data_IF_777856862553
#
_entry.id   IF_777856862553
#
_cell.length_a   1.000
_cell.length_b   1.000
_cell.length_c   1.000
_cell.angle_alpha   90.00
_cell.angle_beta   90.00
_cell.angle_gamma   90.00
#
_symmetry.space_group_name_H-M   'P 1'
#
loop_
_entity.id
_entity.type
_entity.pdbx_description
1 polymer ?
#
# COMPACT_ATOMS: atom_id res chain seq x y z
N UNK A 1 -46.42 18.47 -8.99
CA UNK A 1 -45.30 19.08 -8.52
C UNK A 1 -44.28 17.93 -9.16
N UNK A 2 -43.25 17.92 -9.99
CA UNK A 2 -42.35 17.00 -10.11
C UNK A 2 -41.28 17.72 -8.66
N UNK A 3 -41.20 17.08 -8.21
CA UNK A 3 -39.81 17.37 -7.25
C UNK A 3 -38.35 16.43 -7.91
N UNK A 4 -37.44 17.26 -8.39
CA UNK A 4 -36.49 16.49 -9.04
C UNK A 4 -35.50 16.29 -8.08
N UNK A 5 -35.27 14.88 -7.72
CA UNK A 5 -34.52 14.73 -7.01
C UNK A 5 -32.97 14.81 -7.57
N UNK A 6 -32.66 16.06 -7.30
CA UNK A 6 -31.31 16.64 -6.92
C UNK A 6 -30.35 15.36 -7.01
N UNK A 7 -29.53 13.99 -7.25
CA UNK A 7 -28.43 13.64 -6.53
C UNK A 7 -27.48 14.63 -6.31
N UNK A 8 -27.36 14.93 -5.25
CA UNK A 8 -25.96 16.06 -5.05
C UNK A 8 -24.98 14.76 -5.71
N UNK A 9 -24.27 15.61 -6.63
CA UNK A 9 -22.49 14.83 -7.20
C UNK A 9 -21.87 15.01 -5.93
N UNK A 10 -21.56 13.58 -5.76
CA UNK A 10 -20.14 13.58 -4.57
C UNK A 10 -18.92 14.68 -5.51
N UNK A 11 -19.22 15.70 -5.25
CA UNK A 11 -17.74 16.50 -5.46
C UNK A 11 -16.45 16.06 -5.00
N UNK A 12 -15.99 15.84 -5.64
CA UNK A 12 -14.35 15.70 -5.19
C UNK A 12 -14.06 17.72 -4.45
N UNK A 13 -13.76 16.94 -2.89
CA UNK A 13 -13.55 18.58 -2.18
C UNK A 13 -12.15 18.55 -2.22
N UNK A 14 -11.15 18.06 -2.54
CA UNK A 14 -9.45 18.08 -2.51
C UNK A 14 -8.87 17.15 -3.16
N UNK A 15 -8.07 17.76 -4.36
CA UNK A 15 -7.25 17.36 -5.19
C UNK A 15 -5.54 17.47 -5.15
N UNK A 16 -4.40 16.58 -4.95
CA UNK A 16 -3.55 17.15 -4.75
C UNK A 16 -2.43 16.44 -6.06
N UNK A 17 -1.71 17.00 -6.91
CA UNK A 17 -1.17 16.58 -7.80
C UNK A 17 0.20 16.95 -7.79
N UNK A 18 0.93 15.79 -7.67
CA UNK A 18 2.36 15.97 -7.40
C UNK A 18 3.47 15.93 -8.96
N UNK A 19 4.26 16.29 -8.74
CA UNK A 19 5.79 15.76 -9.95
C UNK A 19 6.60 16.45 -9.46
N UNK A 20 7.85 15.11 -9.19
CA UNK A 20 8.57 15.44 -7.95
C UNK A 20 10.07 14.68 -8.72
N UNK A 21 11.02 15.90 -8.90
CA UNK A 21 12.44 15.82 -9.83
C UNK A 21 13.32 16.03 -9.10
N UNK A 22 14.66 15.28 -8.77
CA UNK A 22 15.99 15.31 -7.95
C UNK A 22 15.90 14.71 -6.89
N UNK A 23 17.10 14.70 -5.79
CA UNK A 23 17.14 13.51 -5.00
C UNK A 23 16.60 13.58 -3.53
N UNK A 24 15.57 14.70 -3.36
CA UNK A 24 15.22 14.32 -2.27
C UNK A 24 14.04 15.16 -1.74
N UNK A 25 13.24 14.93 -1.23
CA UNK A 25 11.92 15.36 -1.20
C UNK A 25 11.00 15.08 0.24
N UNK A 26 11.03 15.96 1.12
CA UNK A 26 9.86 15.68 2.51
C UNK A 26 8.66 16.46 2.42
N UNK A 27 7.42 15.49 2.07
CA UNK A 27 5.82 15.70 1.94
C UNK A 27 5.00 15.58 2.69
N UNK A 28 4.58 16.83 3.49
CA UNK A 28 3.43 16.54 4.35
C UNK A 28 2.22 17.21 3.70
N UNK A 29 0.83 15.70 3.44
CA UNK A 29 -0.19 16.60 2.64
C UNK A 29 -1.87 15.76 3.88
N UNK A 30 -2.28 17.03 4.38
CA UNK A 30 -3.42 16.93 5.13
C UNK A 30 -5.09 17.06 4.28
N UNK A 31 -5.72 16.28 3.53
CA UNK A 31 -6.65 16.29 2.80
C UNK A 31 -7.53 15.53 3.83
N UNK A 32 -8.77 17.19 3.95
CA UNK A 32 -10.46 16.97 4.82
C UNK A 32 -10.88 17.28 4.36
N UNK A 33 -12.54 16.39 3.54
CA UNK A 33 -13.20 16.66 2.84
C UNK A 33 -13.57 15.56 2.65
N UNK A 34 -14.40 15.69 1.81
CA UNK A 34 -15.66 14.72 1.44
C UNK A 34 -14.96 13.36 0.39
N UNK A 35 -14.62 13.97 -0.55
CA UNK A 35 -13.68 13.21 -1.64
C UNK A 35 -12.40 13.96 -1.86
N UNK A 36 -11.12 13.43 -1.27
CA UNK A 36 -10.01 13.20 -1.37
C UNK A 36 -8.80 12.31 -2.21
N UNK A 37 -8.22 13.03 -2.80
CA UNK A 37 -7.50 12.58 -4.13
C UNK A 37 -6.40 13.14 -4.38
N UNK A 38 -5.25 12.19 -4.72
CA UNK A 38 -3.98 12.18 -4.97
C UNK A 38 -3.59 11.52 -6.53
N UNK A 39 -3.35 12.62 -6.87
CA UNK A 39 -2.40 12.05 -8.03
C UNK A 39 -2.84 11.57 -9.64
N UNK A 40 -2.88 10.11 -9.79
CA UNK A 40 -2.93 9.46 -11.24
C UNK A 40 -4.59 8.88 -11.27
N UNK A 41 -4.70 9.00 -12.87
CA UNK A 41 -6.26 8.73 -13.09
C UNK A 41 -6.91 7.60 -12.53
N UNK A 42 -8.36 8.05 -11.85
CA UNK A 42 -9.91 7.11 -12.64
C UNK A 42 -10.77 8.22 -11.88
N UNK A 43 -10.20 9.38 -11.81
CA UNK A 43 -11.60 10.19 -11.26
C UNK A 43 -12.45 10.72 -12.75
N UNK A 44 -13.49 9.90 -12.12
CA UNK A 44 -14.33 9.57 -13.45
C UNK A 44 -16.12 10.73 -13.72
N UNK A 45 -15.01 12.06 -13.69
CA UNK A 45 -16.15 13.34 -14.19
C UNK A 45 -15.05 14.05 -14.48
N UNK A 46 -13.97 14.37 -14.79
CA UNK A 46 -12.96 15.58 -14.73
C UNK A 46 -11.40 15.90 -14.49
N UNK A 47 -10.21 15.97 -14.69
CA UNK A 47 -9.30 15.67 -15.15
C UNK A 47 -8.33 16.05 -13.64
N UNK A 48 -7.60 14.60 -13.04
CA UNK A 48 -6.57 14.22 -12.31
C UNK A 48 -5.13 13.82 -13.39
N UNK A 49 -4.20 13.23 -12.67
CA UNK A 49 -2.94 13.76 -12.56
C UNK A 49 -2.29 14.53 -12.42
N UNK A 50 -0.86 14.83 -11.96
CA UNK A 50 0.12 13.57 -11.79
C UNK A 50 0.56 13.31 -10.51
N UNK A 51 1.23 12.21 -10.66
CA UNK A 51 2.06 11.96 -9.53
C UNK A 51 3.41 10.94 -9.84
N UNK A 52 4.13 11.50 -10.43
CA UNK A 52 5.62 11.47 -11.20
C UNK A 52 6.16 11.75 -9.81
N UNK A 53 6.95 10.64 -8.78
CA UNK A 53 7.88 11.05 -8.12
C UNK A 53 9.03 10.30 -8.46
N UNK A 54 10.42 10.76 -8.55
CA UNK A 54 11.48 10.26 -8.82
C UNK A 54 12.39 11.08 -7.80
N UNK A 55 12.90 10.59 -7.05
CA UNK A 55 13.96 10.61 -6.37
C UNK A 55 14.84 10.08 -5.37
N UNK A 56 15.83 9.82 -4.91
CA UNK A 56 16.77 8.86 -4.09
C UNK A 56 15.80 9.29 -2.49
N UNK A 57 16.06 9.80 -1.70
CA UNK A 57 15.11 9.59 -0.86
C UNK A 57 14.12 11.14 -0.46
N UNK A 58 13.27 10.14 0.08
CA UNK A 58 11.72 10.59 0.16
C UNK A 58 11.13 10.02 1.48
N UNK A 59 10.60 11.53 2.35
CA UNK A 59 9.99 11.51 3.45
C UNK A 59 8.45 11.88 3.23
N UNK A 60 7.13 11.26 3.40
CA UNK A 60 6.18 11.92 2.99
C UNK A 60 5.19 10.95 3.89
N UNK A 61 4.47 11.98 4.56
CA UNK A 61 3.65 11.67 5.22
C UNK A 61 1.86 12.30 5.01
N UNK A 62 0.90 11.42 4.79
CA UNK A 62 -0.42 11.67 3.54
C UNK A 62 -1.50 11.35 4.82
N UNK A 63 -2.12 11.99 5.22
CA UNK A 63 -3.24 12.01 5.73
C UNK A 63 -4.76 12.26 4.69
N UNK A 64 -5.62 11.61 4.69
CA UNK A 64 -6.66 11.82 3.80
C UNK A 64 -8.11 10.94 4.64
N UNK A 65 -8.37 12.34 5.51
CA UNK A 65 -10.04 11.79 6.09
C UNK A 65 -11.15 12.52 5.02
N UNK A 66 -11.93 11.56 4.99
CA UNK A 66 -12.84 11.88 4.07
C UNK A 66 -13.74 10.39 3.42
N UNK A 67 -14.99 11.00 3.36
CA UNK A 67 -15.48 9.50 2.90
C UNK A 67 -15.36 9.18 1.55
N UNK A 68 -14.25 9.57 0.65
CA UNK A 68 -13.59 8.93 -0.41
C UNK A 68 -12.38 9.22 -0.34
N UNK A 69 -11.30 8.15 -0.20
CA UNK A 69 -10.10 8.46 -0.66
C UNK A 69 -9.37 7.50 -1.87
N UNK A 70 -8.63 8.30 -2.53
CA UNK A 70 -7.83 7.46 -3.37
C UNK A 70 -6.55 8.29 -3.37
N UNK A 71 -5.15 7.47 -3.13
CA UNK A 71 -3.71 7.63 -3.71
C UNK A 71 -3.47 6.54 -4.74
N UNK A 72 -2.93 7.38 -5.43
CA UNK A 72 -2.55 6.05 -7.17
C UNK A 72 -0.78 6.58 -7.30
N UNK A 73 -0.38 5.75 -8.32
CA UNK A 73 0.65 6.31 -9.05
C UNK A 73 2.04 5.89 -9.02
N UNK A 74 3.14 5.85 -9.31
CA UNK A 74 4.18 5.16 -9.55
C UNK A 74 4.85 6.05 -8.88
N UNK A 75 5.85 5.67 -7.38
CA UNK A 75 6.77 6.21 -6.73
C UNK A 75 8.32 5.50 -7.11
N UNK A 76 8.98 6.60 -7.16
CA UNK A 76 10.49 5.65 -7.58
C UNK A 76 11.36 6.48 -6.33
N UNK A 77 11.88 5.72 -5.54
CA UNK A 77 12.62 6.43 -4.53
C UNK A 77 14.01 5.30 -4.01
N UNK A 78 15.26 5.88 -4.04
CA UNK A 78 16.22 4.39 -2.97
C UNK A 78 16.08 4.48 -1.92
N UNK A 79 15.75 4.91 -1.16
CA UNK A 79 15.35 5.74 0.33
C UNK A 79 14.32 5.97 0.78
N UNK A 80 13.03 5.38 0.97
CA UNK A 80 12.14 5.65 1.79
C UNK A 80 11.05 5.87 2.74
N UNK A 81 10.85 6.90 3.90
CA UNK A 81 9.47 6.56 4.70
C UNK A 81 8.52 7.38 4.05
N UNK A 82 7.20 5.81 4.47
CA UNK A 82 6.17 6.67 4.24
C UNK A 82 5.28 6.33 5.35
N UNK A 83 4.42 7.55 5.87
CA UNK A 83 2.98 7.14 7.24
C UNK A 83 2.37 7.84 5.78
N UNK A 84 1.05 6.55 6.19
CA UNK A 84 0.10 7.34 4.88
C UNK A 84 -1.56 6.30 6.25
N UNK A 85 -2.21 7.71 6.54
CA UNK A 85 -3.57 7.44 6.95
C UNK A 85 -4.57 7.48 5.89
N UNK A 86 -5.52 6.62 5.73
CA UNK A 86 -6.76 6.66 5.01
C UNK A 86 -8.33 6.82 5.86
N UNK A 87 -9.04 7.81 6.18
CA UNK A 87 -10.29 7.10 7.15
C UNK A 87 -11.27 7.57 6.03
N UNK A 88 -12.25 6.49 5.94
CA UNK A 88 -13.56 7.29 4.98
C UNK A 88 -14.34 6.13 4.76
N UNK A 89 -15.57 5.96 4.32
CA UNK A 89 -15.96 4.99 3.61
C UNK A 89 -15.32 3.87 2.53
N UNK A 90 -14.97 4.95 2.05
CA UNK A 90 -14.29 3.73 0.85
C UNK A 90 -12.50 4.36 0.44
N UNK A 91 -11.40 3.46 0.78
CA UNK A 91 -10.47 4.00 0.89
C UNK A 91 -9.66 3.05 -0.23
N UNK A 92 -8.51 3.71 -1.35
CA UNK A 92 -8.04 2.87 -2.04
C UNK A 92 -6.05 3.45 -2.32
N UNK A 93 -5.73 2.63 -1.93
CA UNK A 93 -4.36 2.64 -2.82
C UNK A 93 -3.78 2.08 -4.07
N UNK A 94 -2.91 2.41 -4.87
CA UNK A 94 -2.27 2.26 -6.06
C UNK A 94 -1.00 2.72 -6.35
N UNK A 95 -0.02 1.92 -5.23
CA UNK A 95 1.30 2.36 -5.74
C UNK A 95 2.00 1.15 -6.20
N UNK A 96 2.90 1.52 -7.25
CA UNK A 96 4.14 1.03 -7.92
C UNK A 96 5.42 1.90 -7.23
N UNK A 97 6.01 1.12 -6.50
CA UNK A 97 7.43 1.40 -5.88
C UNK A 97 8.73 1.20 -6.64
N UNK A 98 9.12 1.42 -7.41
CA UNK A 98 10.51 1.41 -7.75
C UNK A 98 10.35 0.38 -9.43
N UNK A 99 9.31 0.53 -9.97
CA UNK A 99 8.88 -0.08 -11.46
C UNK A 99 9.85 0.20 -12.60
N UNK A 100 10.88 1.79 -12.01
CA UNK A 100 12.00 2.04 -13.20
C UNK A 100 13.03 2.60 -12.68
N UNK A 101 13.12 2.27 -11.45
CA UNK A 101 14.16 2.50 -10.33
C UNK A 101 15.14 1.84 -9.56
N UNK A 102 15.73 2.24 -8.73
CA UNK A 102 15.92 1.49 -7.50
C UNK A 102 14.69 1.65 -6.29
N UNK A 103 14.73 0.94 -5.17
CA UNK A 103 13.85 1.26 -3.88
C UNK A 103 14.85 0.11 -2.72
N UNK A 104 16.01 0.93 -2.72
CA UNK A 104 16.89 -0.14 -1.96
C UNK A 104 16.98 -0.77 -0.71
N UNK A 105 15.78 0.23 -0.04
CA UNK A 105 15.56 0.49 1.55
C UNK A 105 14.18 1.16 1.76
N UNK A 106 13.26 0.88 2.30
CA UNK A 106 11.61 1.34 2.54
C UNK A 106 11.00 1.29 4.07
N UNK A 107 10.59 2.25 4.46
CA UNK A 107 9.96 2.16 5.90
C UNK A 107 8.75 2.35 5.41
N UNK A 108 7.30 1.32 5.23
CA UNK A 108 6.06 2.19 5.02
C UNK A 108 5.35 1.63 6.01
N UNK A 109 4.57 2.73 6.67
CA UNK A 109 3.33 2.65 7.25
C UNK A 109 1.65 2.95 6.80
N UNK A 110 0.86 2.14 6.56
CA UNK A 110 -0.07 2.16 6.40
C UNK A 110 -0.90 2.00 7.64
N UNK A 111 -1.99 2.98 7.87
CA UNK A 111 -3.09 2.98 8.64
C UNK A 111 -4.40 3.18 8.02
N UNK A 112 -5.46 2.53 7.84
CA UNK A 112 -6.44 2.24 7.14
C UNK A 112 -7.52 2.28 7.85
N UNK A 113 -9.08 2.84 7.79
CA UNK A 113 -10.37 2.52 8.13
C UNK A 113 -11.21 3.00 7.12
N UNK A 114 -11.79 1.86 7.29
CA UNK A 114 -13.12 1.94 6.03
C UNK A 114 -14.05 1.03 5.74
N UNK A 115 -15.40 0.98 5.05
CA UNK A 115 -16.11 0.22 5.13
C UNK A 115 -15.40 -0.57 3.87
N UNK A 116 -14.85 -0.03 2.61
CA UNK A 116 -14.17 -0.86 1.43
C UNK A 116 -12.85 -0.28 1.64
N UNK A 117 -11.59 -1.11 1.33
CA UNK A 117 -10.22 -0.71 1.33
C UNK A 117 -9.85 -1.87 -0.01
N UNK A 118 -9.22 -0.91 -0.72
CA UNK A 118 -8.53 -1.55 -2.03
C UNK A 118 -7.37 -1.63 -1.60
N UNK A 119 -6.62 -2.25 -2.01
CA UNK A 119 -4.82 -2.33 -2.61
C UNK A 119 -4.64 -3.14 -3.21
N UNK A 120 -3.67 -2.40 -3.98
CA UNK A 120 -2.75 -2.55 -5.42
C UNK A 120 -1.56 -1.90 -5.00
N UNK A 121 -0.32 -2.77 -4.28
CA UNK A 121 1.33 -2.21 -3.98
C UNK A 121 2.10 -3.29 -4.60
N UNK A 122 2.79 -2.57 -5.10
CA UNK A 122 3.99 -3.34 -5.44
C UNK A 122 5.25 -2.60 -5.24
N UNK A 123 6.36 -3.27 -4.64
CA UNK A 123 7.67 -2.51 -4.76
C UNK A 123 8.67 -3.84 -4.87
N UNK A 124 9.38 -3.46 -6.06
CA UNK A 124 11.12 -4.42 -6.31
C UNK A 124 10.28 -5.27 -7.41
N UNK A 125 9.20 -5.03 -7.83
CA UNK A 125 9.34 -5.79 -9.45
C UNK A 125 10.21 -5.99 -10.35
N UNK A 126 11.04 -5.06 -10.79
CA UNK A 126 12.07 -4.99 -11.69
C UNK A 126 13.15 -5.33 -10.75
N UNK A 127 13.92 -4.97 -9.99
CA UNK A 127 14.75 -5.03 -9.11
C UNK A 127 14.63 -5.15 -7.74
N UNK A 128 14.61 -6.47 -6.87
CA UNK A 128 14.69 -6.38 -5.65
C UNK A 128 15.09 -5.42 -4.81
N UNK A 129 14.42 -5.01 -3.69
CA UNK A 129 15.00 -3.82 -2.67
C UNK A 129 16.05 -4.71 -1.81
N UNK A 130 16.46 -4.01 -1.58
CA UNK A 130 17.66 -5.00 0.19
C UNK A 130 17.13 -4.81 0.78
N UNK A 131 16.15 -4.02 1.35
CA UNK A 131 15.51 -3.81 2.50
C UNK A 131 13.92 -3.32 2.36
N UNK A 132 12.80 -3.72 2.92
CA UNK A 132 11.79 -3.32 3.16
C UNK A 132 11.24 -3.61 4.10
N UNK A 133 10.47 -2.68 5.46
CA UNK A 133 10.08 -2.76 6.58
C UNK A 133 8.39 -2.20 6.04
N UNK A 134 7.31 -3.11 5.94
CA UNK A 134 5.94 -2.70 5.87
C UNK A 134 5.29 -3.12 7.31
N UNK A 135 4.37 -2.35 7.13
CA UNK A 135 3.29 -2.29 8.36
C UNK A 135 1.83 -1.69 7.68
N UNK A 136 0.92 -2.80 7.97
CA UNK A 136 -0.51 -2.16 8.06
C UNK A 136 -1.10 -2.27 8.92
N UNK A 137 -2.20 -1.55 9.57
CA UNK A 137 -3.08 -1.70 10.65
C UNK A 137 -4.25 -1.09 9.91
N UNK A 138 -5.18 -2.28 9.74
CA UNK A 138 -6.42 -2.34 8.89
C UNK A 138 -8.25 -2.52 9.63
N UNK A 139 -8.74 -1.44 9.62
CA UNK A 139 -9.76 -1.59 10.25
C UNK A 139 -11.06 -1.44 9.39
N UNK A 140 -11.58 -2.41 8.77
CA UNK A 140 -12.69 -2.51 7.47
C UNK A 140 -13.95 -3.46 7.29
N UNK A 141 -14.50 -3.24 6.58
CA UNK A 141 -15.59 -4.21 6.33
C UNK A 141 -15.72 -5.13 5.63
N UNK A 142 -15.24 -4.47 4.69
CA UNK A 142 -14.83 -5.31 3.03
C UNK A 142 -13.40 -4.92 2.64
N UNK A 143 -12.30 -5.63 2.57
CA UNK A 143 -10.86 -5.42 2.25
C UNK A 143 -10.53 -6.33 0.69
N UNK A 144 -9.99 -5.57 0.30
CA UNK A 144 -9.41 -6.22 -0.94
C UNK A 144 -7.60 -5.84 -1.64
N UNK A 145 -7.14 -6.84 -1.01
CA UNK A 145 -5.39 -6.70 -1.67
C UNK A 145 -4.99 -7.60 -2.68
N UNK A 146 -4.11 -6.91 -3.54
CA UNK A 146 -3.15 -6.86 -4.33
C UNK A 146 -1.63 -6.47 -3.72
N UNK A 147 -0.57 -7.33 -3.21
CA UNK A 147 0.02 -6.81 -2.44
C UNK A 147 1.61 -7.43 -2.84
N UNK A 148 2.36 -7.22 -3.78
CA UNK A 148 3.64 -8.02 -3.99
C UNK A 148 4.88 -7.12 -3.21
N UNK A 149 5.93 -7.97 -2.41
CA UNK A 149 6.82 -7.37 -2.25
C UNK A 149 7.87 -8.20 -2.70
N UNK A 150 9.07 -7.60 -3.65
CA UNK A 150 10.40 -8.47 -3.86
C UNK A 150 11.34 -7.56 -2.91
N UNK A 151 11.71 -8.27 -2.09
CA UNK A 151 12.87 -7.60 -1.22
C UNK A 151 13.86 -9.12 -1.02
N UNK A 152 15.39 -8.32 -0.66
CA UNK A 152 16.51 -9.27 -0.09
C UNK A 152 16.19 -9.27 1.15
N UNK A 153 15.27 -8.56 2.15
CA UNK A 153 14.72 -8.33 3.34
C UNK A 153 13.69 -7.81 3.64
N UNK A 154 12.50 -8.81 3.41
CA UNK A 154 10.89 -7.96 3.83
C UNK A 154 10.86 -8.17 5.14
N UNK A 155 10.22 -7.34 6.01
CA UNK A 155 9.30 -7.54 6.82
C UNK A 155 8.03 -6.96 7.02
N UNK A 156 6.84 -7.80 6.94
CA UNK A 156 5.75 -7.37 6.91
C UNK A 156 5.08 -8.00 7.30
N UNK A 157 4.01 -6.86 8.38
CA UNK A 157 3.16 -6.48 9.23
C UNK A 157 2.20 -6.69 9.01
N UNK A 158 1.28 -7.52 9.05
CA UNK A 158 -0.04 -7.15 8.24
C UNK A 158 -1.10 -7.56 10.01
N UNK A 159 -1.75 -5.80 10.57
CA UNK A 159 -3.10 -6.57 11.52
C UNK A 159 -4.28 -6.02 10.32
N UNK A 160 -5.52 -7.36 10.80
CA UNK A 160 -6.56 -6.45 10.13
C UNK A 160 -7.94 -6.92 10.81
N UNK A 161 -8.65 -5.95 11.32
CA UNK A 161 -9.66 -6.50 12.54
C UNK A 161 -10.76 -5.52 11.00
N UNK A 162 -11.69 -7.13 10.65
CA UNK A 162 -12.71 -7.01 9.38
C UNK A 162 -13.34 -7.89 8.86
N UNK A 163 -14.12 -7.83 8.25
CA UNK A 163 -15.05 -8.78 7.45
C UNK A 163 -14.31 -8.91 6.30
N UNK A 164 -15.15 -9.79 5.43
CA UNK A 164 -14.98 -9.87 3.47
C UNK A 164 -13.51 -9.42 3.62
N UNK A 165 -12.58 -9.86 3.61
CA UNK A 165 -11.08 -10.27 3.18
C UNK A 165 -10.79 -11.11 1.95
N UNK A 166 -10.55 -10.52 1.25
CA UNK A 166 -9.64 -10.60 0.19
C UNK A 166 -8.71 -10.57 0.03
N UNK A 167 -7.52 -11.58 0.63
CA UNK A 167 -5.97 -11.08 0.71
C UNK A 167 -5.29 -12.12 -0.57
N UNK A 168 -4.62 -11.43 -1.05
CA UNK A 168 -3.19 -11.80 -1.96
C UNK A 168 -2.05 -10.81 -1.68
N UNK A 169 -1.05 -11.85 -0.89
CA UNK A 169 0.01 -10.83 -0.82
C UNK A 169 1.45 -12.08 -1.34
N UNK A 170 2.35 -11.29 -1.85
CA UNK A 170 3.28 -11.88 -2.16
C UNK A 170 5.12 -11.58 -1.52
N UNK A 171 5.50 -12.30 -0.76
CA UNK A 171 6.93 -11.62 -0.64
C UNK A 171 8.21 -12.90 -1.53
N UNK A 172 8.67 -12.22 -2.09
CA UNK A 172 9.70 -12.72 -3.01
C UNK A 172 11.17 -12.06 -2.79
N UNK A 173 12.31 -13.24 -2.95
CA UNK A 173 13.96 -13.03 -2.81
C UNK A 173 14.09 -13.56 -1.52
N UNK A 174 14.46 -13.21 -1.01
CA UNK A 174 15.27 -13.50 0.37
C UNK A 174 14.60 -13.12 1.56
N UNK A 175 15.26 -13.70 2.95
CA UNK A 175 15.13 -13.41 4.14
C UNK A 175 13.96 -13.16 4.51
N UNK A 176 13.14 -13.38 4.68
CA UNK A 176 11.08 -12.84 4.26
C UNK A 176 10.99 -13.07 5.68
N UNK A 177 10.27 -11.75 6.39
CA UNK A 177 9.28 -12.87 7.43
C UNK A 177 7.79 -12.10 7.51
N UNK A 178 6.72 -12.75 7.48
CA UNK A 178 5.32 -12.21 7.33
C UNK A 178 5.10 -12.38 9.14
N UNK A 179 4.27 -11.11 9.47
CA UNK A 179 3.82 -11.63 10.80
C UNK A 179 2.36 -11.19 10.46
N UNK A 180 1.15 -11.60 10.47
CA UNK A 180 -0.19 -11.50 10.03
C UNK A 180 -1.35 -11.97 10.95
N UNK A 181 -1.82 -10.80 11.26
CA UNK A 181 -2.83 -11.16 12.25
C UNK A 181 -4.17 -11.02 12.35
N UNK A 182 -5.47 -11.26 11.92
CA UNK A 182 -6.39 -11.40 11.41
C UNK A 182 -8.04 -11.74 12.17
N UNK A 183 -8.73 -10.97 12.40
CA UNK A 183 -9.66 -10.57 13.01
C UNK A 183 -11.11 -10.61 12.32
N UNK A 184 -11.83 -11.84 12.00
CA UNK A 184 -13.05 -11.41 11.60
C UNK A 184 -13.63 -12.26 10.28
N UNK A 185 -14.36 -12.58 9.79
CA UNK A 185 -15.40 -13.51 9.33
C UNK A 185 -15.09 -13.14 7.87
N UNK A 186 -15.53 -14.20 7.28
CA UNK A 186 -15.08 -14.70 5.56
C UNK A 186 -13.82 -14.18 4.71
N UNK A 187 -12.85 -14.24 5.41
CA UNK A 187 -11.21 -13.92 5.08
C UNK A 187 -11.33 -15.54 3.77
N UNK A 188 -10.60 -14.77 2.87
CA UNK A 188 -10.31 -15.62 1.57
C UNK A 188 -8.32 -15.30 1.69
N UNK A 189 -7.72 -15.94 1.45
CA UNK A 189 -6.14 -15.68 1.83
C UNK A 189 -5.38 -16.70 0.82
N UNK A 190 -4.73 -15.70 0.13
CA UNK A 190 -3.33 -16.30 -0.60
C UNK A 190 -2.15 -15.84 -0.01
N UNK A 191 -1.33 -16.68 0.51
CA UNK A 191 -0.03 -15.95 0.58
C UNK A 191 1.05 -16.88 -0.25
N UNK A 192 1.83 -16.24 -1.12
CA UNK A 192 2.57 -16.22 -1.95
C UNK A 192 4.34 -16.32 -1.32
N UNK A 193 4.82 -17.21 -0.58
CA UNK A 193 6.48 -16.85 -0.38
C UNK A 193 7.37 -17.82 -1.57
N UNK A 194 7.91 -17.17 -1.97
CA UNK A 194 9.04 -17.13 -3.10
C UNK A 194 9.98 -16.72 -2.67
N UNK A 195 11.25 -17.91 -3.06
CA UNK A 195 12.54 -17.65 -2.65
C UNK A 195 13.21 -17.03 -4.25
N UNK A 196 14.11 -16.06 -3.85
CA UNK A 196 14.96 -15.67 -5.35
C UNK A 196 16.61 -16.56 -5.33
N UNK A 197 16.88 -16.38 -6.43
CA UNK A 197 18.26 -16.63 -6.42
C UNK A 197 19.44 -16.39 -5.48
N UNK A 198 20.26 -17.34 -4.87
CA UNK A 198 20.91 -17.61 -3.99
C UNK A 198 22.50 -17.49 -5.26
N UNK A 199 23.14 -16.28 -4.48
CA UNK A 199 24.44 -16.36 -5.44
C UNK A 199 25.20 -17.29 -4.95
N UNK A 200 26.08 -18.39 -6.15
CA UNK A 200 26.69 -19.44 -5.62
C UNK A 200 28.14 -19.21 -5.48
N UNK A 201 28.40 -19.30 -4.20
CA UNK A 201 29.78 -18.87 -4.32
C UNK A 201 30.96 -19.08 -2.45
N UNK A 202 32.04 -19.79 -2.24
CA UNK A 202 32.09 -20.24 -1.37
C UNK A 202 31.71 -18.67 -0.39
N UNK A 203 31.65 -18.82 0.49
CA UNK A 203 31.07 -17.62 1.56
C UNK A 203 29.80 -17.08 1.61
N UNK A 204 29.00 -17.90 0.41
CA UNK A 204 27.35 -16.81 0.06
C UNK A 204 26.31 -17.91 0.40
N UNK A 205 26.14 -17.80 1.54
CA UNK A 205 24.95 -18.68 1.30
C UNK A 205 23.05 -17.76 1.67
N UNK A 206 22.55 -18.80 1.53
CA UNK A 206 20.70 -18.26 1.24
C UNK A 206 20.36 -18.22 2.20
N UNK A 207 19.48 -17.00 3.47
CA UNK A 207 19.07 -16.96 4.25
C UNK A 207 18.51 -18.11 4.75
N UNK A 208 18.46 -18.76 6.29
CA UNK A 208 18.00 -19.93 6.53
C UNK A 208 17.29 -19.54 7.99
N UNK A 209 16.25 -19.85 8.19
CA UNK A 209 15.31 -19.91 7.06
C UNK A 209 15.41 -18.69 6.12
N UNK A 210 14.94 -19.06 5.10
CA UNK A 210 14.66 -18.28 3.58
C UNK A 210 13.51 -17.14 3.80
N UNK A 211 12.38 -17.47 4.80
CA UNK A 211 10.97 -16.89 4.36
C UNK A 211 10.78 -17.61 6.21
N UNK A 212 9.82 -16.70 7.03
CA UNK A 212 8.82 -17.24 7.65
C UNK A 212 7.75 -16.76 8.02
N UNK A 213 6.56 -17.40 8.67
CA UNK A 213 5.42 -16.48 8.55
C UNK A 213 4.75 -17.25 9.78
N UNK A 214 4.24 -15.84 10.76
CA UNK A 214 3.58 -16.22 11.75
C UNK A 214 2.25 -15.45 11.28
N UNK A 215 1.09 -16.51 11.84
CA UNK A 215 -0.20 -16.21 11.61
C UNK A 215 -1.23 -16.09 13.04
N UNK A 216 -1.92 -15.20 13.22
CA UNK A 216 -2.78 -14.87 14.51
C UNK A 216 -3.94 -15.36 13.73
N UNK A 217 -4.72 -15.62 13.80
CA UNK A 217 -6.23 -15.97 12.49
C UNK A 217 -7.28 -16.24 14.09
N UNK A 218 -8.33 -15.08 14.26
CA UNK A 218 -9.48 -15.24 15.10
C UNK A 218 -10.50 -15.30 14.02
N UNK A 219 -11.17 -16.55 13.77
CA UNK A 219 -12.35 -16.60 13.18
C UNK A 219 -13.51 -16.86 13.71
N UNK A 220 -14.89 -15.47 13.75
CA UNK A 220 -15.78 -15.75 14.30
C UNK A 220 -16.79 -16.86 14.01
N UNK A 221 -16.95 -16.59 12.86
CA UNK A 221 -17.98 -16.96 11.86
C UNK A 221 -19.49 -16.74 12.07
N UNK A 222 -19.29 -15.87 12.37
CA UNK A 222 -21.11 -15.48 12.98
C UNK A 222 -22.47 -14.88 11.87
#
# INVERSE_FOLDING_TARGET
MSTSFVFAAATDDNEVMVTQVGDTLKLYVDQIGFGNKMGLNNFSSGSGANMTITGITLDFNIDMIGNQNLLFGPVVADTSDYLILMTGDSNSIDWNIGSSGSSDDSDINFNMQGDSNIFDLDQGAVASSERLNADLVLIGGSNVFDVDWESDDVIWNLDITGDSNNINTLQKDGAQTLNFELTGDGADVDINQLSGSCVSGAGNSCATPNAHITLDITSDNS
#
